data_IF_051646807321
#
_entry.id   IF_051646807321
#
_cell.length_a   1.000
_cell.length_b   1.000
_cell.length_c   1.000
_cell.angle_alpha   90.00
_cell.angle_beta   90.00
_cell.angle_gamma   90.00
#
_symmetry.space_group_name_H-M   'P 1'
#
loop_
_entity.id
_entity.type
_entity.pdbx_description
1 polymer ?
#
# COMPACT_ATOMS: atom_id res chain seq x y z
N UNK A 1 10.87 9.16 4.04
CA UNK A 1 10.95 10.42 3.62
C UNK A 1 10.23 10.89 3.14
N UNK A 2 10.76 9.99 1.33
CA UNK A 2 10.28 10.72 -0.10
C UNK A 2 8.71 10.72 -0.03
N UNK A 3 7.89 9.75 0.50
CA UNK A 3 6.32 9.82 0.27
C UNK A 3 6.11 11.45 0.78
N UNK A 4 6.73 11.52 2.03
CA UNK A 4 6.30 13.36 2.78
C UNK A 4 6.83 14.71 2.26
N UNK A 5 8.17 14.63 1.54
CA UNK A 5 8.38 15.60 0.63
C UNK A 5 7.72 15.72 -0.29
N UNK A 6 7.10 14.29 -1.22
CA UNK A 6 6.48 14.35 -2.16
C UNK A 6 5.07 15.51 -2.22
N UNK A 7 4.16 14.81 -0.73
CA UNK A 7 3.40 15.48 0.03
C UNK A 7 3.22 17.15 0.37
N UNK A 8 4.45 17.41 0.47
CA UNK A 8 4.73 18.95 0.88
C UNK A 8 5.11 19.58 -0.11
N UNK A 9 5.27 18.82 -0.87
CA UNK A 9 5.50 19.40 -2.56
C UNK A 9 4.33 20.07 -3.21
N UNK A 10 3.55 18.92 -3.05
CA UNK A 10 2.01 19.34 -3.81
C UNK A 10 1.28 19.76 -2.63
N UNK A 11 1.34 19.91 -1.71
CA UNK A 11 0.73 20.79 -0.58
C UNK A 11 1.22 22.14 -0.36
N UNK A 12 2.19 22.74 -0.86
CA UNK A 12 3.15 24.10 -0.75
C UNK A 12 3.30 24.39 -1.88
N UNK A 13 2.88 23.60 -3.68
CA UNK A 13 3.29 24.03 -4.67
C UNK A 13 3.36 25.33 -5.11
N UNK A 14 1.88 26.32 -4.47
CA UNK A 14 1.80 27.69 -4.61
C UNK A 14 2.63 28.45 -4.03
N UNK A 15 4.07 27.94 -3.39
CA UNK A 15 5.20 28.70 -2.24
C UNK A 15 6.19 28.24 -3.46
N UNK A 16 6.51 27.37 -4.03
CA UNK A 16 7.55 26.66 -4.54
C UNK A 16 7.79 26.89 -5.84
N UNK A 17 8.90 26.91 -6.89
CA UNK A 17 8.78 26.93 -8.53
C UNK A 17 7.72 25.77 -8.92
N UNK A 18 6.58 26.40 -9.75
CA UNK A 18 6.37 25.04 -10.15
C UNK A 18 6.33 23.74 -10.77
N UNK A 19 7.37 24.33 -11.76
CA UNK A 19 8.32 23.43 -12.85
C UNK A 19 9.21 22.67 -11.74
N UNK A 20 9.63 22.76 -11.05
CA UNK A 20 10.44 21.72 -10.42
C UNK A 20 10.15 21.62 -9.45
N UNK A 21 9.00 21.91 -8.54
CA UNK A 21 8.32 21.18 -7.56
C UNK A 21 7.65 19.41 -8.69
N UNK A 22 7.23 19.84 -9.77
CA UNK A 22 6.08 18.56 -10.16
C UNK A 22 7.27 17.54 -10.60
N UNK A 23 8.15 18.10 -11.55
CA UNK A 23 9.68 17.10 -12.12
C UNK A 23 9.87 16.42 -10.91
N UNK A 24 10.22 16.99 -9.66
CA UNK A 24 10.55 16.32 -8.61
C UNK A 24 9.57 15.31 -7.70
N UNK A 25 8.33 15.96 -7.67
CA UNK A 25 7.59 14.86 -7.83
C UNK A 25 7.03 13.75 -8.18
N UNK A 26 7.75 13.72 -9.37
CA UNK A 26 7.63 12.16 -10.80
C UNK A 26 8.50 11.88 -10.02
N UNK A 27 9.87 12.38 -9.97
CA UNK A 27 10.66 11.57 -9.63
C UNK A 27 11.12 10.99 -8.20
N UNK A 28 10.50 11.35 -7.39
CA UNK A 28 10.01 10.56 -6.21
C UNK A 28 9.06 9.91 -6.40
N UNK A 29 8.30 9.88 -6.98
CA UNK A 29 6.92 8.80 -6.98
C UNK A 29 7.85 7.55 -7.87
N UNK A 30 8.31 7.81 -8.52
CA UNK A 30 9.16 6.17 -9.36
C UNK A 30 10.04 6.21 -8.38
N UNK A 31 10.98 6.75 -7.41
CA UNK A 31 11.46 5.87 -6.20
C UNK A 31 10.81 5.49 -5.49
N UNK A 32 9.63 6.09 -5.03
CA UNK A 32 8.88 5.33 -3.88
C UNK A 32 8.15 4.39 -4.41
N UNK A 33 7.23 4.14 -5.49
CA UNK A 33 6.98 3.08 -6.16
C UNK A 33 8.05 1.48 -6.30
N UNK A 34 9.07 1.82 -6.98
CA UNK A 34 10.35 1.26 -7.25
C UNK A 34 10.80 0.39 -5.86
N UNK A 35 11.08 1.32 -4.80
CA UNK A 35 11.66 0.33 -3.27
C UNK A 35 10.51 0.31 -3.14
N UNK A 36 9.01 0.63 -3.22
CA UNK A 36 7.98 -0.31 -2.62
C UNK A 36 7.42 -1.28 -2.54
N UNK A 37 7.94 -1.87 -4.42
CA UNK A 37 7.64 -3.23 -5.13
C UNK A 37 7.87 -4.57 -4.12
N UNK A 38 8.78 -4.37 -3.27
CA UNK A 38 9.78 -5.46 -2.72
C UNK A 38 8.80 -5.87 -1.44
N UNK A 39 8.56 -4.93 -0.80
CA UNK A 39 7.63 -4.90 0.65
C UNK A 39 5.91 -5.02 0.44
N UNK A 40 5.76 -4.36 -0.93
CA UNK A 40 4.21 -4.72 -1.70
C UNK A 40 3.99 -6.54 -2.07
N UNK A 41 5.31 -7.05 -2.04
CA UNK A 41 4.52 -8.52 -2.66
C UNK A 41 5.23 -9.16 -1.30
N UNK A 42 5.75 -9.19 -0.64
CA UNK A 42 5.82 -9.72 0.68
C UNK A 42 4.69 -9.43 1.52
N UNK A 43 3.74 -8.43 1.96
CA UNK A 43 2.82 -8.09 2.44
C UNK A 43 1.38 -8.48 2.04
N UNK A 44 1.86 -8.68 0.37
CA UNK A 44 0.50 -9.78 -0.49
C UNK A 44 0.38 -10.77 0.07
N UNK A 45 1.63 -11.51 0.07
CA UNK A 45 1.67 -12.76 0.23
C UNK A 45 1.50 -13.34 1.87
N UNK A 46 1.57 -12.82 2.65
CA UNK A 46 1.45 -12.53 4.01
C UNK A 46 -0.09 -12.57 4.12
N UNK A 47 -0.61 -11.41 3.16
CA UNK A 47 -2.14 -11.34 3.56
C UNK A 47 -2.95 -12.46 2.45
N UNK A 48 -2.57 -12.51 1.62
CA UNK A 48 -2.91 -14.43 0.74
C UNK A 48 -2.99 -15.34 1.75
N UNK A 49 -1.76 -15.68 2.09
CA UNK A 49 -1.64 -16.72 3.07
C UNK A 49 -2.42 -17.03 4.37
N UNK A 50 -2.75 -15.87 4.73
CA UNK A 50 -3.62 -15.63 6.30
C UNK A 50 -4.98 -15.96 5.87
N UNK A 51 -5.41 -15.28 4.44
CA UNK A 51 -7.02 -15.37 4.12
C UNK A 51 -7.30 -16.92 3.57
N UNK A 52 -6.32 -17.60 3.15
CA UNK A 52 -6.56 -18.54 2.80
C UNK A 52 -6.61 -20.01 3.58
N UNK A 53 -5.85 -19.87 4.85
CA UNK A 53 -5.86 -20.35 6.21
C UNK A 53 -7.20 -20.32 6.64
N UNK A 54 -7.84 -19.07 6.64
CA UNK A 54 -8.86 -18.70 6.96
C UNK A 54 -10.02 -19.31 6.58
N UNK A 55 -9.65 -19.33 5.03
CA UNK A 55 -10.81 -19.84 4.32
C UNK A 55 -11.10 -21.57 4.21
N UNK A 56 -9.74 -22.44 4.29
CA UNK A 56 -9.47 -23.72 4.67
C UNK A 56 -10.22 -24.39 5.88
N UNK A 57 -10.02 -23.35 7.12
CA UNK A 57 -10.20 -23.56 8.42
C UNK A 57 -11.74 -23.67 8.43
N UNK A 58 -12.44 -22.34 7.57
CA UNK A 58 -13.88 -22.32 7.44
C UNK A 58 -14.83 -23.58 6.94
N UNK A 59 -13.99 -24.51 6.65
CA UNK A 59 -14.70 -25.59 5.91
C UNK A 59 -15.23 -26.28 7.21
N UNK A 60 -16.02 -25.88 7.94
CA UNK A 60 -16.80 -26.66 8.57
C UNK A 60 -18.03 -27.68 8.35
N UNK A 61 -17.31 -29.10 8.52
CA UNK A 61 -18.49 -30.17 8.20
C UNK A 61 -19.84 -29.70 8.57
N UNK A 62 -20.87 -30.31 7.91
CA UNK A 62 -22.83 -30.18 7.86
C UNK A 62 -22.74 -31.10 9.72
N UNK A 63 -23.68 -30.29 10.17
CA UNK A 63 -24.02 -30.28 11.65
C UNK A 63 -24.32 -31.07 11.75
N UNK A 64 -24.55 -32.40 12.08
CA UNK A 64 -25.22 -33.17 12.69
C UNK A 64 -24.83 -33.07 14.65
N UNK A 65 -25.85 -33.26 14.36
CA UNK A 65 -26.42 -32.88 16.12
C UNK A 65 -25.50 -33.57 16.94
N UNK A 66 -25.23 -33.55 18.23
CA UNK A 66 -25.09 -33.66 19.55
C UNK A 66 -24.39 -33.03 20.86
N UNK A 67 -24.94 -32.23 22.47
CA UNK A 67 -24.39 -32.90 23.40
C UNK A 67 -23.04 -31.92 23.63
N UNK A 68 -23.38 -30.50 24.12
CA UNK A 68 -23.46 -30.09 25.62
C UNK A 68 -22.38 -30.36 26.59
N UNK A 69 -21.29 -29.76 26.63
CA UNK A 69 -20.37 -29.67 28.30
C UNK A 69 -19.28 -28.33 28.01
N UNK A 70 -19.54 -27.33 29.31
CA UNK A 70 -18.71 -26.47 30.01
C UNK A 70 -17.70 -26.16 29.41
N UNK A 71 -16.68 -24.76 29.80
CA UNK A 71 -15.67 -24.46 29.06
C UNK A 71 -14.32 -24.64 30.09
N UNK A 72 -13.32 -24.86 29.40
CA UNK A 72 -11.92 -24.73 29.85
C UNK A 72 -11.04 -24.63 28.83
N UNK A 73 -9.85 -23.49 29.42
CA UNK A 73 -8.95 -23.06 28.45
C UNK A 73 -7.57 -23.39 27.69
N UNK A 74 -8.06 -23.35 26.71
CA UNK A 74 -7.17 -24.10 25.78
C UNK A 74 -6.75 -23.69 24.89
N UNK A 75 -5.37 -23.14 24.91
CA UNK A 75 -4.25 -23.52 24.14
C UNK A 75 -4.86 -23.42 22.25
N UNK A 76 -4.21 -22.23 21.61
CA UNK A 76 -4.28 -22.28 20.18
C UNK A 76 -4.61 -23.69 19.37
N UNK A 77 -5.36 -23.43 18.80
CA UNK A 77 -6.09 -24.17 17.69
C UNK A 77 -4.84 -25.48 17.26
N UNK A 78 -4.58 -26.29 16.73
CA UNK A 78 -3.51 -26.76 15.89
C UNK A 78 -3.98 -26.78 14.37
N UNK A 79 -3.10 -26.28 13.67
CA UNK A 79 -3.32 -25.74 11.81
C UNK A 79 -3.91 -26.98 10.89
N UNK A 80 -5.48 -26.53 11.09
CA UNK A 80 -6.20 -27.98 10.25
C UNK A 80 -5.22 -28.15 9.07
N UNK A 81 -4.92 -29.53 8.27
CA UNK A 81 -4.41 -29.51 6.94
C UNK A 81 -4.81 -29.37 5.70
N UNK A 82 -4.39 -28.03 5.42
CA UNK A 82 -5.12 -27.33 4.37
C UNK A 82 -5.42 -28.73 2.98
N UNK A 83 -6.81 -28.73 2.23
CA UNK A 83 -6.83 -29.36 1.70
C UNK A 83 -5.77 -29.10 -0.03
N UNK A 84 -5.85 -30.10 -0.34
CA UNK A 84 -4.73 -30.12 -1.63
C UNK A 84 -4.82 -29.17 -2.22
N UNK A 85 -6.51 -28.56 -2.69
CA UNK A 85 -6.73 -27.45 -3.65
C UNK A 85 -5.84 -26.20 -2.97
N UNK A 86 -6.17 -26.37 -1.74
CA UNK A 86 -5.80 -24.89 -1.09
C UNK A 86 -4.16 -24.95 -0.78
N UNK A 87 -3.18 -26.39 -0.34
CA UNK A 87 -1.82 -26.99 -0.58
C UNK A 87 -0.95 -26.09 -1.42
N UNK A 88 -1.84 -26.94 -2.48
CA UNK A 88 -1.06 -26.44 -4.34
C UNK A 88 -1.49 -24.58 -3.98
N UNK A 89 -2.33 -24.14 -3.89
CA UNK A 89 -2.61 -22.51 -4.46
C UNK A 89 -1.51 -21.86 -3.48
N UNK A 90 -1.57 -22.54 -2.43
CA UNK A 90 -0.28 -21.39 -1.22
C UNK A 90 0.33 -21.48 -1.83
N UNK A 91 1.11 -22.71 -2.28
CA UNK A 91 2.87 -23.11 -2.61
C UNK A 91 2.70 -22.14 -4.14
N UNK A 92 2.02 -21.90 -4.94
CA UNK A 92 1.48 -21.51 -6.10
C UNK A 92 1.95 -20.26 -5.62
N UNK A 93 1.09 -19.30 -5.36
CA UNK A 93 1.41 -18.27 -4.46
C UNK A 93 2.66 -17.78 -3.78
N UNK A 94 3.31 -18.39 -3.21
CA UNK A 94 4.83 -18.02 -2.63
C UNK A 94 5.56 -18.43 -3.63
N UNK A 95 5.71 -19.38 -4.69
CA UNK A 95 6.83 -19.08 -5.47
C UNK A 95 6.44 -17.82 -6.34
N UNK A 96 5.24 -18.16 -7.05
CA UNK A 96 5.20 -16.51 -7.15
C UNK A 96 5.60 -15.28 -6.91
N UNK A 97 5.26 -14.92 -5.89
CA UNK A 97 5.37 -13.97 -5.27
C UNK A 97 6.81 -13.86 -4.48
N UNK A 98 7.29 -15.34 -4.18
CA UNK A 98 8.67 -15.11 -4.03
C UNK A 98 10.07 -14.55 -5.08
N UNK A 99 9.41 -14.84 -6.39
CA UNK A 99 9.90 -14.34 -7.52
C UNK A 99 9.86 -13.47 -7.64
N UNK A 100 8.30 -12.88 -7.84
CA UNK A 100 8.21 -11.55 -8.14
C UNK A 100 9.09 -10.26 -7.11
N UNK A 101 9.10 -10.46 -5.85
CA UNK A 101 9.87 -10.28 -4.76
C UNK A 101 11.29 -10.02 -5.23
N UNK A 102 12.03 -11.10 -5.82
CA UNK A 102 13.33 -11.10 -6.00
C UNK A 102 13.94 -10.03 -6.91
N UNK A 103 12.64 -10.38 -8.07
CA UNK A 103 12.92 -9.73 -9.23
C UNK A 103 12.84 -7.86 -9.11
N UNK A 104 12.26 -7.64 -8.16
CA UNK A 104 11.94 -5.83 -7.24
C UNK A 104 12.79 -5.60 -6.75
N UNK A 105 13.15 -6.37 -5.90
CA UNK A 105 14.95 -6.47 -5.60
C UNK A 105 15.72 -6.02 -6.39
N UNK A 106 15.95 -6.63 -6.83
CA UNK A 106 17.22 -6.41 -8.03
C UNK A 106 16.73 -5.44 -8.48
N UNK A 107 15.63 -5.27 -9.58
CA UNK A 107 15.53 -3.62 -9.82
C UNK A 107 15.40 -2.47 -9.04
N UNK A 108 15.07 -3.38 -7.65
CA UNK A 108 15.62 -1.95 -6.61
C UNK A 108 16.61 -1.32 -6.54
N UNK A 109 17.55 -2.95 -6.43
CA UNK A 109 19.39 -2.34 -6.78
C UNK A 109 19.63 -2.02 -7.87
N UNK A 110 19.19 -2.04 -9.16
CA UNK A 110 19.86 -1.39 -10.30
C UNK A 110 19.20 -0.06 -10.46
N UNK A 111 17.79 0.15 -10.03
CA UNK A 111 17.40 2.04 -9.36
C UNK A 111 18.61 2.61 -8.71
N UNK A 112 19.15 2.17 -7.77
CA UNK A 112 19.60 2.66 -6.83
C UNK A 112 21.45 3.32 -7.61
N UNK A 113 21.85 2.39 -8.02
CA UNK A 113 22.93 2.33 -9.19
C UNK A 113 22.59 3.61 -10.60
N UNK A 114 21.48 3.88 -10.42
CA UNK A 114 21.19 4.29 -11.68
C UNK A 114 21.56 5.91 -12.18
N UNK A 115 21.93 6.42 -12.88
CA UNK A 115 22.28 7.70 -12.93
C UNK A 115 20.94 8.71 -12.69
N UNK A 116 19.73 8.30 -13.13
CA UNK A 116 18.81 9.26 -11.84
C UNK A 116 18.41 9.24 -11.19
N UNK A 117 18.67 7.93 -10.06
CA UNK A 117 18.65 8.54 -8.56
C UNK A 117 19.68 8.82 -8.02
N UNK A 118 20.89 8.76 -8.58
CA UNK A 118 21.91 9.50 -8.00
C UNK A 118 21.34 11.67 -8.72
N UNK A 119 20.97 11.52 -9.30
CA UNK A 119 20.47 13.21 -10.14
C UNK A 119 19.27 13.37 -8.72
N UNK A 120 18.69 12.37 -8.83
CA UNK A 120 17.47 13.02 -8.03
C UNK A 120 17.92 13.59 -6.31
N UNK A 121 19.01 12.32 -6.05
CA UNK A 121 19.94 12.45 -4.97
C UNK A 121 20.05 13.53 -4.77
N UNK A 122 21.57 14.14 -5.71
CA UNK A 122 21.76 15.43 -5.34
C UNK A 122 20.44 16.95 -5.67
N UNK A 123 19.49 16.76 -5.86
CA UNK A 123 18.68 17.75 -6.19
C UNK A 123 17.83 17.22 -4.63
N UNK A 124 17.61 16.32 -3.74
CA UNK A 124 17.25 16.30 -2.63
C UNK A 124 18.46 16.76 -1.73
N UNK A 125 19.85 16.61 -2.01
CA UNK A 125 20.85 17.38 -1.28
C UNK A 125 21.04 18.63 -1.39
N UNK A 126 20.49 19.56 -1.96
CA UNK A 126 20.73 20.67 -2.64
C UNK A 126 19.36 21.49 -1.69
N UNK A 127 18.37 20.48 -1.57
CA UNK A 127 16.80 20.69 -1.22
C UNK A 127 17.25 21.22 0.19
N UNK A 128 18.51 20.72 1.05
CA UNK A 128 18.44 20.85 2.56
C UNK A 128 18.91 21.94 2.92
N UNK A 129 19.61 23.05 1.67
CA UNK A 129 20.44 24.29 1.72
C UNK A 129 19.34 25.62 1.27
N UNK A 130 18.99 24.98 -0.11
CA UNK A 130 18.64 25.87 -0.71
C UNK A 130 17.21 25.56 -1.04
N UNK A 131 15.61 26.20 -0.79
CA UNK A 131 14.60 25.47 -1.45
C UNK A 131 14.43 26.76 -2.17
N UNK A 132 13.89 26.02 -3.77
CA UNK A 132 12.80 27.12 -4.97
C UNK A 132 11.94 27.77 -4.74
N UNK A 133 11.88 28.76 -3.54
CA UNK A 133 10.70 29.38 -3.28
C UNK A 133 9.93 30.31 -4.44
N UNK A 134 8.74 30.54 -4.21
CA UNK A 134 7.79 31.62 -5.53
C UNK A 134 8.75 32.88 -4.99
N UNK A 135 8.77 33.58 -6.25
CA UNK A 135 8.94 34.92 -5.40
C UNK A 135 8.13 35.66 -4.33
N UNK A 136 7.89 36.76 -3.27
CA UNK A 136 7.32 36.68 -2.76
C UNK A 136 6.90 35.95 -1.58
N UNK A 137 7.21 34.34 -1.60
CA UNK A 137 6.67 33.19 -0.78
C UNK A 137 7.56 32.86 0.70
N UNK A 138 8.37 34.19 1.01
CA UNK A 138 9.33 34.15 2.40
C UNK A 138 8.32 34.93 3.21
N UNK A 139 8.21 34.21 4.72
CA UNK A 139 7.61 34.76 5.34
C UNK A 139 6.06 34.56 5.21
N UNK A 140 5.59 33.86 3.77
CA UNK A 140 3.57 33.15 3.63
C UNK A 140 3.28 32.43 4.62
N UNK A 141 2.11 33.09 5.09
CA UNK A 141 1.63 32.22 5.99
C UNK A 141 0.91 30.49 4.79
N UNK A 142 1.48 29.43 5.89
CA UNK A 142 1.13 28.18 5.79
C UNK A 142 0.03 27.22 6.08
N UNK A 143 -1.00 28.48 7.04
CA UNK A 143 -2.17 28.01 7.61
C UNK A 143 -2.88 27.89 6.44
N UNK A 144 -3.06 28.58 5.38
CA UNK A 144 -4.34 28.36 4.08
C UNK A 144 -3.85 27.30 3.11
N UNK A 145 -2.73 26.54 3.13
CA UNK A 145 -2.61 25.68 2.13
C UNK A 145 -2.54 24.29 3.16
N UNK A 146 -2.17 24.37 4.53
CA UNK A 146 -2.93 23.04 5.06
C UNK A 146 -4.35 23.07 5.11
N UNK A 147 -5.50 24.09 5.12
CA UNK A 147 -6.66 23.98 5.50
C UNK A 147 -7.36 23.80 4.24
N UNK A 148 -6.73 24.51 3.20
CA UNK A 148 -7.18 24.03 1.39
C UNK A 148 -6.31 22.43 1.42
N UNK A 149 -5.71 21.41 1.58
CA UNK A 149 -5.90 20.46 2.18
C UNK A 149 -6.90 19.40 2.53
N UNK A 150 -7.01 19.78 4.05
CA UNK A 150 -8.01 19.41 4.50
C UNK A 150 -9.23 19.57 4.01
N UNK A 151 -10.00 20.51 3.42
CA UNK A 151 -10.64 20.72 2.57
C UNK A 151 -11.26 19.68 1.39
N UNK A 152 -9.80 19.23 0.66
CA UNK A 152 -9.95 18.54 -0.76
C UNK A 152 -9.92 16.89 0.23
N UNK A 153 -9.39 16.53 1.58
CA UNK A 153 -9.57 15.57 1.92
C UNK A 153 -11.20 15.24 2.49
N UNK A 154 -11.74 16.38 3.30
CA UNK A 154 -12.95 15.98 3.65
C UNK A 154 -14.14 15.87 2.42
N UNK A 155 -13.95 16.83 0.94
CA UNK A 155 -14.36 16.61 0.25
C UNK A 155 -14.44 15.36 -0.41
N UNK A 156 -13.57 14.75 -0.89
CA UNK A 156 -13.37 13.62 -1.15
C UNK A 156 -13.88 12.30 -0.09
N UNK A 157 -13.65 12.38 1.11
CA UNK A 157 -14.54 11.54 1.76
C UNK A 157 -16.29 11.37 1.60
N UNK A 158 -16.48 13.00 2.02
CA UNK A 158 -18.13 13.25 1.45
C UNK A 158 -18.46 12.53 0.29
N UNK A 159 -17.73 12.97 -0.69
CA UNK A 159 -18.21 11.71 -1.90
C UNK A 159 -18.04 10.17 -2.09
N UNK A 160 -17.55 9.52 -0.81
CA UNK A 160 -17.66 8.39 -1.04
C UNK A 160 -19.17 7.58 -0.63
N UNK A 161 -19.51 6.78 -1.67
CA UNK A 161 -20.72 5.91 -1.57
C UNK A 161 -20.86 5.25 -0.49
N UNK A 162 -21.20 5.80 1.35
CA UNK A 162 -20.96 4.90 2.49
C UNK A 162 -21.73 3.88 2.33
N UNK A 163 -22.53 3.53 1.05
CA UNK A 163 -23.49 2.28 1.19
C UNK A 163 -23.18 1.07 0.73
N UNK A 164 -22.13 0.85 0.29
CA UNK A 164 -21.18 -0.48 -0.04
C UNK A 164 -20.30 -0.67 1.12
N UNK A 165 -20.44 -0.24 1.73
CA UNK A 165 -19.36 -0.66 3.08
C UNK A 165 -20.15 -1.75 3.96
N UNK A 166 -21.66 -1.95 3.49
CA UNK A 166 -22.55 -2.83 4.38
C UNK A 166 -22.32 -4.14 4.19
N UNK A 167 -21.33 -4.52 2.83
CA UNK A 167 -21.47 -5.89 1.96
C UNK A 167 -19.69 -6.35 2.10
N UNK A 168 -19.50 -7.51 2.74
CA UNK A 168 -18.17 -8.43 2.52
C UNK A 168 -17.28 -7.36 1.25
N UNK A 169 -16.22 -7.24 1.24
CA UNK A 169 -15.42 -6.08 0.35
C UNK A 169 -15.11 -7.71 -0.73
N UNK A 170 -16.31 -7.43 -1.94
CA UNK A 170 -16.04 -8.09 -3.09
C UNK A 170 -17.20 -8.82 -3.67
N UNK A 171 -18.30 -8.82 -2.62
CA UNK A 171 -19.65 -9.18 -3.14
C UNK A 171 -20.05 -9.17 -4.40
N UNK A 172 -20.28 -8.48 -5.07
CA UNK A 172 -20.64 -7.61 -6.58
C UNK A 172 -19.16 -8.80 -7.45
N UNK A 173 -17.74 -8.53 -7.20
CA UNK A 173 -16.95 -9.06 -7.85
C UNK A 173 -16.70 -10.19 -8.18
N UNK A 174 -16.86 -11.24 -7.02
CA UNK A 174 -17.47 -12.42 -7.16
C UNK A 174 -18.32 -13.04 -8.33
N UNK A 175 -19.56 -12.21 -8.35
CA UNK A 175 -20.67 -12.31 -9.50
C UNK A 175 -20.21 -12.13 -11.18
N UNK A 176 -19.26 -10.89 -11.05
CA UNK A 176 -18.62 -10.67 -12.63
C UNK A 176 -17.78 -11.90 -13.15
N UNK A 177 -17.25 -12.53 -12.11
CA UNK A 177 -16.26 -13.54 -12.39
C UNK A 177 -16.41 -14.64 -12.43
N UNK A 178 -17.70 -15.22 -12.64
CA UNK A 178 -17.79 -16.37 -13.15
C UNK A 178 -18.81 -16.78 -14.08
N UNK A 179 -19.34 -15.50 -15.03
CA UNK A 179 -20.01 -15.60 -16.24
C UNK A 179 -18.53 -15.98 -17.33
#
# INVERSE_FOLDING_TARGET
SARRVSAGLYTFRGLLDPDWADETRAELAWVSGTFGLEHACAARLDRLLLALHRLSGTTTAPPTTAANTLPAPTKAPPAVPLTVGAARAAALLDRRLTLARARAHSGALEALGSARFHALADRIAVLASDVPLAPGAAGADLGPYATAAEDRLNSAVAALPLVTAGHPYNAQALADGLS
#
